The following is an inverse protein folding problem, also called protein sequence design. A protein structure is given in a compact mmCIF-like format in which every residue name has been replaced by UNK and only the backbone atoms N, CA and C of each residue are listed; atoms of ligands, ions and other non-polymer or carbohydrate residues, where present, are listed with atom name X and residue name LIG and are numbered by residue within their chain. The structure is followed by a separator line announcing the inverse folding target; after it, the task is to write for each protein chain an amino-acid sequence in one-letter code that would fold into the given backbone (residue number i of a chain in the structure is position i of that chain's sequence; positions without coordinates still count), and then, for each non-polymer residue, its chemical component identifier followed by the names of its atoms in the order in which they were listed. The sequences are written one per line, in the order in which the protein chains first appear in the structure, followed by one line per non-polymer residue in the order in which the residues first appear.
data_IF_405756091573
#
_entry.id   IF_405756091573
#
_cell.length_a   1.000
_cell.length_b   1.000
_cell.length_c   1.000
_cell.angle_alpha   90.00
_cell.angle_beta   90.00
_cell.angle_gamma   90.00
#
_symmetry.space_group_name_H-M   'P 1'
#
loop_
_entity.id
_entity.type
_entity.pdbx_description
1 polymer ?
#
# COMPACT_ATOMS: atom_id res chain seq x y z
N UNK A 1 -35.15 -48.17 24.55
CA UNK A 1 -34.32 -47.12 25.14
C UNK A 1 -32.77 -46.79 24.75
N UNK A 2 -33.16 -45.62 23.59
CA UNK A 2 -32.07 -44.95 22.47
C UNK A 2 -30.80 -43.96 23.62
N UNK A 3 -30.00 -44.37 23.30
CA UNK A 3 -28.81 -43.51 23.43
C UNK A 3 -28.36 -42.81 22.56
N UNK A 4 -28.61 -41.42 22.36
CA UNK A 4 -28.40 -40.66 20.92
C UNK A 4 -26.73 -40.05 20.99
N UNK A 5 -26.19 -40.60 20.30
CA UNK A 5 -25.06 -39.78 19.70
C UNK A 5 -25.17 -38.41 19.43
N UNK A 6 -24.40 -37.29 20.28
CA UNK A 6 -24.00 -36.17 19.71
C UNK A 6 -23.44 -36.00 18.84
N UNK A 7 -23.34 -35.88 17.67
CA UNK A 7 -22.49 -34.92 16.81
C UNK A 7 -22.56 -33.62 16.96
N UNK A 8 -20.95 -33.45 17.70
CA UNK A 8 -20.36 -31.74 17.42
C UNK A 8 -20.28 -31.36 16.12
N UNK A 9 -21.05 -30.42 15.49
CA UNK A 9 -20.36 -30.04 13.95
C UNK A 9 -19.20 -29.21 14.32
N UNK A 10 -18.09 -29.19 14.10
CA UNK A 10 -17.31 -28.75 13.92
C UNK A 10 -17.24 -27.51 12.79
N UNK A 11 -18.07 -26.37 12.91
CA UNK A 11 -17.75 -25.29 12.06
C UNK A 11 -16.57 -24.98 11.75
N UNK A 12 -15.39 -25.20 11.14
CA UNK A 12 -14.73 -24.70 10.88
C UNK A 12 -14.70 -23.64 9.27
N UNK A 13 -14.66 -22.27 9.94
CA UNK A 13 -14.57 -21.22 9.20
C UNK A 13 -13.22 -21.07 9.08
N UNK A 14 -12.96 -21.15 7.82
CA UNK A 14 -11.54 -21.24 7.18
C UNK A 14 -11.60 -19.21 6.79
N UNK A 15 -11.78 -18.49 7.74
CA UNK A 15 -11.52 -17.88 7.66
C UNK A 15 -9.76 -17.82 7.04
N UNK A 16 -9.72 -17.57 5.54
CA UNK A 16 -8.15 -17.43 4.96
C UNK A 16 -7.72 -15.92 6.08
N UNK A 17 -6.81 -16.26 7.03
CA UNK A 17 -5.94 -15.46 7.13
C UNK A 17 -4.91 -15.28 6.18
N UNK A 18 -5.58 -14.01 5.24
CA UNK A 18 -4.33 -13.21 4.54
C UNK A 18 -3.55 -12.77 5.66
N UNK A 19 -2.36 -13.17 6.21
CA UNK A 19 -1.81 -12.55 7.17
C UNK A 19 -1.70 -10.93 6.25
N UNK A 20 -2.44 -9.92 7.16
CA UNK A 20 -2.10 -8.52 6.37
C UNK A 20 -0.73 -8.61 6.81
N UNK A 21 -0.07 -8.17 5.69
CA UNK A 21 1.38 -8.09 5.46
C UNK A 21 1.55 -6.40 5.85
N UNK A 22 1.28 -6.14 7.03
CA UNK A 22 1.24 -4.85 7.73
C UNK A 22 2.31 -3.87 6.68
N UNK A 23 1.37 -2.75 6.13
CA UNK A 23 2.00 -2.09 5.43
C UNK A 23 3.65 -1.75 5.55
N UNK A 24 4.33 -1.89 4.85
CA UNK A 24 5.75 -0.86 5.18
C UNK A 24 5.68 0.68 4.53
N UNK A 25 5.46 1.26 6.26
CA UNK A 25 5.18 2.18 6.07
C UNK A 25 6.87 3.30 6.17
N UNK A 26 7.20 3.43 4.78
CA UNK A 26 8.00 4.11 4.88
C UNK A 26 7.63 5.52 4.49
N UNK A 27 8.45 6.30 4.43
CA UNK A 27 8.23 7.77 5.17
C UNK A 27 7.58 7.99 3.38
N UNK A 28 7.53 7.86 2.74
CA UNK A 28 6.71 8.58 1.51
C UNK A 28 5.31 7.70 1.66
N UNK A 29 4.72 6.73 1.76
CA UNK A 29 3.51 6.39 2.34
C UNK A 29 3.04 7.44 3.11
N UNK A 30 4.22 7.35 4.19
CA UNK A 30 3.37 8.46 5.51
C UNK A 30 3.11 9.75 4.97
N UNK A 31 3.92 10.42 4.38
CA UNK A 31 3.69 11.57 3.59
C UNK A 31 2.56 11.54 2.92
N UNK A 32 2.10 10.41 1.98
CA UNK A 32 0.51 10.45 1.46
C UNK A 32 -0.29 10.55 2.29
N UNK A 33 -0.53 9.79 3.29
CA UNK A 33 -1.73 9.65 4.15
C UNK A 33 -1.63 10.88 5.35
N UNK A 34 -0.53 11.31 6.42
CA UNK A 34 -0.49 11.76 7.41
C UNK A 34 -1.40 13.22 7.13
N UNK A 35 -1.95 13.32 8.59
CA UNK A 35 -2.70 14.79 8.13
C UNK A 35 -1.58 15.86 9.10
N UNK A 36 -0.83 15.56 9.41
CA UNK A 36 0.51 16.22 9.94
C UNK A 36 1.98 15.52 9.97
N UNK A 37 2.67 16.29 9.65
CA UNK A 37 4.17 16.07 9.94
C UNK A 37 5.09 17.14 10.86
N UNK A 38 5.52 16.58 11.80
CA UNK A 38 5.82 17.51 12.90
C UNK A 38 7.64 17.12 13.19
N UNK A 39 7.84 17.83 13.51
CA UNK A 39 9.38 18.13 14.12
C UNK A 39 9.21 18.33 15.78
N UNK A 40 9.51 17.62 16.57
CA UNK A 40 8.86 17.72 17.90
C UNK A 40 10.02 17.54 19.00
N UNK A 41 10.13 18.24 20.04
CA UNK A 41 10.24 17.56 21.39
C UNK A 41 9.33 17.52 22.37
N UNK A 42 9.59 15.86 22.79
CA UNK A 42 9.04 15.81 23.85
C UNK A 42 9.05 15.97 25.16
N UNK A 43 7.98 16.86 26.08
CA UNK A 43 8.26 16.89 27.09
C UNK A 43 7.58 16.12 28.11
N UNK A 44 6.89 16.71 29.42
CA UNK A 44 6.87 15.49 30.08
C UNK A 44 5.08 14.69 29.51
N UNK A 45 4.98 13.59 29.81
CA UNK A 45 3.78 12.56 29.06
C UNK A 45 3.97 12.75 27.74
N UNK A 46 2.80 12.69 27.31
CA UNK A 46 2.36 13.33 25.84
C UNK A 46 2.28 14.21 25.31
N UNK A 47 2.94 15.31 26.09
CA UNK A 47 2.86 16.37 25.53
C UNK A 47 4.06 16.79 24.71
N UNK A 48 4.00 17.84 23.80
CA UNK A 48 4.81 18.15 22.78
C UNK A 48 5.60 19.39 22.81
N UNK A 49 6.68 19.88 22.60
CA UNK A 49 6.75 21.18 21.67
C UNK A 49 7.30 21.09 20.27
N UNK A 50 5.95 21.74 19.25
CA UNK A 50 6.45 21.93 18.24
C UNK A 50 7.57 23.02 17.71
N UNK A 51 8.77 22.33 16.92
CA UNK A 51 9.50 22.67 16.72
C UNK A 51 9.69 23.17 15.12
N UNK A 52 9.02 22.40 14.09
CA UNK A 52 8.69 22.98 12.69
C UNK A 52 7.15 22.00 12.90
N UNK A 53 6.22 22.58 12.16
CA UNK A 53 4.89 22.13 11.33
C UNK A 53 5.41 21.89 9.77
N UNK A 54 5.43 20.73 9.58
CA UNK A 54 6.01 20.63 8.21
C UNK A 54 4.80 20.62 7.28
N UNK A 55 3.72 19.82 7.47
CA UNK A 55 1.99 19.29 6.83
C UNK A 55 1.14 19.76 8.08
N UNK A 56 0.07 20.69 7.29
CA UNK A 56 -1.16 20.42 8.20
C UNK A 56 -2.22 21.41 7.84
N UNK A 57 -3.32 21.66 8.73
CA UNK A 57 -4.47 22.41 7.83
C UNK A 57 -4.80 23.54 8.55
N UNK A 58 -3.68 24.25 9.50
CA UNK A 58 -3.21 25.86 9.92
C UNK A 58 -2.41 26.64 9.41
N UNK A 59 -2.43 27.97 8.64
CA UNK A 59 -1.01 28.82 8.49
C UNK A 59 -0.24 29.11 9.59
N UNK A 60 -0.55 28.80 11.24
CA UNK A 60 0.00 28.79 11.81
C UNK A 60 0.30 27.80 12.95
N UNK A 61 1.59 27.08 12.98
CA UNK A 61 1.38 26.05 14.07
C UNK A 61 1.28 25.99 15.26
N UNK A 62 0.67 25.13 16.15
CA UNK A 62 0.86 25.60 17.76
C UNK A 62 2.10 25.67 18.58
N UNK A 63 2.36 26.16 19.74
CA UNK A 63 3.64 25.91 19.78
C UNK A 63 4.06 24.59 20.71
N UNK A 64 3.05 23.99 21.07
CA UNK A 64 2.61 22.87 21.75
C UNK A 64 1.46 21.90 20.86
N UNK A 65 1.50 20.66 21.15
CA UNK A 65 0.60 19.58 21.10
C UNK A 65 0.66 18.77 21.76
N UNK A 66 -0.56 18.06 21.99
CA UNK A 66 -0.72 16.99 22.27
C UNK A 66 -0.81 15.61 21.43
N UNK A 67 0.59 14.50 21.41
CA UNK A 67 0.11 13.19 20.59
C UNK A 67 0.01 12.11 21.39
N UNK A 68 -1.07 11.65 21.51
CA UNK A 68 -1.92 10.50 22.77
C UNK A 68 -0.48 9.57 22.61
N UNK A 69 -0.16 9.02 23.57
CA UNK A 69 0.40 7.53 23.85
C UNK A 69 2.21 7.74 23.67
N UNK A 70 2.61 8.96 23.06
CA UNK A 70 3.86 9.11 22.57
C UNK A 70 4.72 8.74 23.63
N UNK A 71 4.06 9.17 25.23
CA UNK A 71 5.19 8.42 26.39
C UNK A 71 5.27 6.93 26.74
N UNK A 72 4.26 6.27 25.68
CA UNK A 72 4.51 4.99 26.05
C UNK A 72 5.47 4.32 25.49
N UNK A 73 6.19 4.52 24.46
CA UNK A 73 6.28 4.32 23.14
C UNK A 73 8.41 3.65 23.72
N UNK A 74 8.57 2.86 23.59
CA UNK A 74 9.56 2.07 23.77
C UNK A 74 10.67 3.04 22.75
N UNK A 75 11.92 3.24 24.13
CA UNK A 75 13.15 3.72 23.19
C UNK A 75 14.30 2.66 23.08
N UNK A 76 13.87 1.67 23.70
CA UNK A 76 14.87 0.92 23.89
C UNK A 76 15.44 0.07 22.36
N UNK A 77 16.38 0.27 21.77
CA UNK A 77 17.38 -0.49 20.54
C UNK A 77 16.79 -1.94 20.79
N UNK A 78 16.67 -2.53 20.03
CA UNK A 78 16.91 -4.20 19.89
C UNK A 78 16.26 -4.88 21.00
N UNK A 79 15.26 -4.27 21.82
CA UNK A 79 14.70 -4.75 22.80
C UNK A 79 14.06 -6.29 22.79
N UNK A 80 13.77 -6.37 21.87
CA UNK A 80 12.95 -7.65 21.63
C UNK A 80 14.03 -8.69 21.16
N UNK A 81 14.97 -8.19 20.71
CA UNK A 81 16.10 -9.60 20.39
C UNK A 81 17.29 -9.24 21.42
N UNK A 82 16.96 -8.41 22.13
CA UNK A 82 17.37 -9.02 23.59
C UNK A 82 17.22 -9.59 24.19
N UNK A 83 16.02 -9.59 24.71
CA UNK A 83 14.51 -10.34 25.63
C UNK A 83 15.46 -11.70 25.40
N UNK A 84 15.31 -12.14 23.75
CA UNK A 84 15.74 -13.29 23.44
C UNK A 84 17.38 -14.32 23.68
N UNK A 85 17.89 -13.26 23.97
CA UNK A 85 19.41 -13.36 24.46
C UNK A 85 20.47 -12.83 23.00
N UNK A 86 20.17 -12.09 21.83
CA UNK A 86 20.81 -12.18 21.10
C UNK A 86 21.44 -11.06 20.87
N UNK A 87 21.04 -9.61 21.78
CA UNK A 87 21.53 -9.02 21.40
C UNK A 87 21.40 -7.72 22.89
N UNK A 88 22.48 -6.91 22.40
CA UNK A 88 22.39 -5.84 23.93
C UNK A 88 21.64 -4.81 23.76
N UNK A 89 20.18 -4.72 24.37
CA UNK A 89 19.60 -3.26 24.81
C UNK A 89 20.38 -2.01 24.94
N UNK A 90 20.05 -1.19 24.12
CA UNK A 90 20.64 0.40 24.44
C UNK A 90 19.47 1.49 24.39
N UNK A 91 19.22 2.48 25.06
CA UNK A 91 17.79 3.38 25.39
C UNK A 91 18.21 4.88 24.70
N UNK A 92 18.01 5.07 23.79
CA UNK A 92 17.85 6.42 23.72
C UNK A 92 17.15 7.24 24.58
N UNK A 93 18.09 8.29 25.01
CA UNK A 93 17.74 9.55 25.71
C UNK A 93 17.12 10.71 25.19
N UNK A 94 17.28 10.76 23.80
CA UNK A 94 17.04 12.12 23.22
C UNK A 94 14.82 12.39 23.93
N UNK A 95 14.74 13.53 23.35
CA UNK A 95 13.51 14.15 23.35
C UNK A 95 12.81 14.39 21.91
N UNK A 96 14.16 14.46 20.80
CA UNK A 96 13.76 15.17 19.33
C UNK A 96 13.12 13.84 18.42
N UNK A 97 12.43 14.58 17.49
CA UNK A 97 11.79 13.31 16.68
C UNK A 97 11.14 14.13 15.64
N UNK A 98 10.80 13.36 14.39
CA UNK A 98 9.89 13.56 13.99
C UNK A 98 8.67 12.88 13.73
N UNK A 99 7.58 12.95 13.68
CA UNK A 99 6.61 12.35 13.67
C UNK A 99 5.48 12.63 12.18
N UNK A 100 4.57 11.44 12.11
CA UNK A 100 3.56 11.30 10.99
C UNK A 100 2.55 11.19 11.87
N UNK A 101 2.03 12.07 12.02
CA UNK A 101 0.32 12.18 12.56
C UNK A 101 -0.95 11.94 11.58
N UNK A 102 -2.00 11.54 12.48
CA UNK A 102 -3.63 11.18 12.22
C UNK A 102 -4.19 12.18 13.18
N UNK A 103 -5.26 12.73 12.76
CA UNK A 103 -6.22 13.63 13.77
C UNK A 103 -7.65 12.23 14.19
N UNK A 104 -7.38 11.54 14.98
CA UNK A 104 -8.63 10.51 14.78
C UNK A 104 -9.15 11.11 16.38
N UNK A 105 -10.68 11.58 16.58
CA UNK A 105 -11.39 11.81 17.87
C UNK A 105 -10.60 12.74 17.97
N UNK A 106 -10.89 13.77 17.57
CA UNK A 106 -10.29 15.13 18.64
C UNK A 106 -8.76 15.44 18.86
N UNK A 107 -7.98 14.29 18.55
CA UNK A 107 -6.56 13.42 19.05
C UNK A 107 -5.17 13.43 17.79
N UNK A 108 -4.40 13.73 17.97
CA UNK A 108 -3.28 13.80 17.09
C UNK A 108 -2.53 12.71 17.96
N UNK A 109 -2.40 11.53 16.93
CA UNK A 109 -2.08 9.84 17.06
C UNK A 109 -0.97 10.01 16.48
N UNK A 110 0.29 9.28 16.67
CA UNK A 110 1.08 9.03 15.91
C UNK A 110 0.49 7.95 14.53
N UNK A 111 0.67 7.51 13.39
CA UNK A 111 0.47 6.77 12.35
C UNK A 111 1.09 5.12 13.03
N UNK A 112 0.25 4.75 12.74
CA UNK A 112 0.73 2.96 12.56
C UNK A 112 1.27 2.92 14.26
N UNK A 113 0.27 3.04 15.25
CA UNK A 113 0.49 2.82 16.69
C UNK A 113 0.34 1.04 17.34
N UNK A 114 0.94 0.69 17.88
CA UNK A 114 0.49 -0.52 18.47
C UNK A 114 0.95 -0.17 19.91
N UNK A 115 -0.72 -0.27 20.77
CA UNK A 115 -0.55 -0.07 22.12
C UNK A 115 -0.84 -1.57 22.79
N UNK A 116 -0.96 -2.74 22.10
CA UNK A 116 -1.40 -3.87 23.37
C UNK A 116 0.10 -4.78 23.30
N UNK A 117 1.17 -3.98 23.19
CA UNK A 117 2.53 -5.03 24.32
C UNK A 117 3.74 -3.86 24.49
N UNK A 118 4.25 -4.64 25.57
CA UNK A 118 5.35 -4.02 26.30
C UNK A 118 6.69 -3.28 25.48
N UNK A 119 6.72 -3.32 24.00
CA UNK A 119 7.05 -2.67 23.10
C UNK A 119 6.05 -1.86 22.17
N UNK A 120 5.53 -1.00 23.18
CA UNK A 120 4.72 0.02 22.33
C UNK A 120 5.91 0.94 21.35
N UNK A 121 5.17 1.12 20.42
CA UNK A 121 6.18 1.60 19.18
C UNK A 121 5.20 2.10 18.26
N UNK A 122 5.68 3.14 17.03
CA UNK A 122 4.77 3.69 16.21
C UNK A 122 5.68 3.63 15.06
N UNK A 123 5.57 3.23 13.41
CA UNK A 123 6.15 3.75 12.30
C UNK A 123 6.23 5.25 12.33
N UNK A 124 5.23 5.39 12.58
CA UNK A 124 4.77 7.13 12.25
C UNK A 124 5.84 7.77 13.27
N UNK A 125 6.43 7.38 14.55
CA UNK A 125 7.86 8.08 14.34
C UNK A 125 8.97 7.71 14.29
N UNK A 126 10.21 8.25 13.94
CA UNK A 126 11.50 8.53 14.12
C UNK A 126 11.85 9.08 15.44
N UNK A 127 12.97 8.66 15.60
CA UNK A 127 13.31 9.60 17.26
C UNK A 127 14.80 9.71 16.57
N UNK A 128 15.53 10.77 16.94
CA UNK A 128 16.80 11.33 16.31
C UNK A 128 18.04 11.83 17.84
N UNK A 129 18.94 11.07 17.30
CA UNK A 129 19.66 11.18 18.24
C UNK A 129 21.31 11.27 17.64
N UNK A 130 21.65 12.30 18.35
CA UNK A 130 23.17 12.88 17.45
C UNK A 130 23.47 12.76 16.27
N UNK A 131 21.92 13.26 15.47
CA UNK A 131 22.31 13.70 13.96
C UNK A 131 21.69 12.01 13.17
N UNK A 132 21.61 11.09 14.15
CA UNK A 132 21.01 10.06 13.59
C UNK A 132 19.36 8.74 13.58
N UNK A 133 19.15 8.75 12.95
CA UNK A 133 17.46 8.25 12.87
C UNK A 133 17.13 7.03 13.27
N UNK A 134 16.31 7.09 14.32
CA UNK A 134 15.68 5.58 14.81
C UNK A 134 14.19 5.45 14.49
N UNK A 135 13.86 4.21 14.07
CA UNK A 135 12.25 3.57 13.62
C UNK A 135 11.88 2.56 14.13
N UNK A 136 10.67 2.83 14.10
CA UNK A 136 9.84 1.49 14.77
C UNK A 136 9.93 0.49 13.69
N UNK A 137 10.33 -1.01 13.54
CA UNK A 137 9.77 -2.22 12.62
C UNK A 137 9.37 -2.96 13.16
N UNK A 138 8.54 -3.85 12.41
CA UNK A 138 7.92 -4.94 13.20
C UNK A 138 9.00 -6.10 13.45
N UNK A 139 9.06 -6.97 14.23
CA UNK A 139 9.95 -7.83 14.41
C UNK A 139 9.47 -9.04 14.16
N UNK A 140 8.46 -9.36 14.38
CA UNK A 140 7.58 -10.90 13.69
C UNK A 140 5.76 -10.24 13.35
N UNK A 141 5.46 -11.26 12.65
CA UNK A 141 4.62 -11.45 11.69
C UNK A 141 3.52 -12.17 12.48
N UNK A 142 2.52 -12.01 13.67
CA UNK A 142 2.37 -11.05 14.27
C UNK A 142 3.19 -10.57 14.99
N UNK A 143 3.20 -9.06 15.50
CA UNK A 143 3.78 -9.33 16.58
C UNK A 143 4.47 -7.75 16.87
N UNK A 144 5.73 -7.54 18.08
CA UNK A 144 5.85 -6.04 18.68
C UNK A 144 7.03 -5.57 17.39
N UNK A 145 6.55 -4.06 17.59
CA UNK A 145 7.58 -3.16 17.08
C UNK A 145 8.42 -3.06 17.93
N UNK A 146 10.14 -3.19 16.96
CA UNK A 146 11.23 -3.07 17.73
C UNK A 146 12.13 -1.90 17.41
N UNK A 147 12.85 -0.79 17.69
CA UNK A 147 13.41 -0.43 17.22
C UNK A 147 14.51 -0.40 17.03
N UNK A 148 15.04 0.21 15.99
CA UNK A 148 16.31 -0.01 15.14
C UNK A 148 16.46 1.39 14.62
N UNK A 149 18.11 1.55 14.33
CA UNK A 149 19.37 2.39 13.89
C UNK A 149 18.46 2.53 12.49
N UNK A 150 18.08 3.84 11.53
CA UNK A 150 17.13 3.53 10.54
C UNK A 150 18.74 3.34 9.20
N UNK A 151 18.74 2.66 8.22
CA UNK A 151 19.53 1.97 7.50
C UNK A 151 19.67 2.89 5.93
N UNK A 152 18.31 3.28 5.71
CA UNK A 152 17.70 4.24 4.82
C UNK A 152 17.85 5.42 4.58
N UNK A 153 17.30 6.20 5.73
CA UNK A 153 17.80 7.26 6.54
C UNK A 153 18.50 7.66 7.45
N UNK A 154 19.59 7.78 7.35
CA UNK A 154 20.74 7.46 8.17
C UNK A 154 20.78 8.50 9.20
N UNK A 155 20.40 9.70 8.63
CA UNK A 155 20.66 11.12 9.26
C UNK A 155 19.48 11.78 9.03
N UNK A 156 18.93 13.12 10.47
CA UNK A 156 17.98 14.00 10.01
C UNK A 156 17.84 14.65 9.19
N UNK A 157 18.90 14.72 8.25
CA UNK A 157 19.08 15.71 6.99
C UNK A 157 18.30 14.54 5.56
N UNK A 158 18.80 13.24 6.03
CA UNK A 158 18.31 12.42 4.50
C UNK A 158 16.71 12.17 4.78
N UNK A 159 16.21 11.89 6.32
CA UNK A 159 14.99 12.24 6.77
C UNK A 159 13.78 13.35 6.10
N UNK A 160 14.67 14.34 6.19
CA UNK A 160 13.91 15.69 6.07
C UNK A 160 13.93 15.63 4.23
N UNK A 161 14.78 15.20 3.55
CA UNK A 161 15.06 15.25 2.22
C UNK A 161 14.32 14.37 1.86
N UNK A 162 13.99 13.20 2.58
CA UNK A 162 12.94 12.31 2.09
C UNK A 162 11.40 12.33 2.62
N UNK A 163 10.99 13.54 3.61
CA UNK A 163 9.92 13.68 3.51
C UNK A 163 9.33 14.97 2.38
N UNK A 164 10.32 16.06 2.12
CA UNK A 164 10.00 16.83 0.88
C UNK A 164 9.89 16.32 -0.33
N UNK A 165 10.53 15.17 -0.53
CA UNK A 165 10.15 14.45 -1.85
C UNK A 165 8.60 13.97 -1.78
N UNK A 166 8.11 12.89 -0.28
CA UNK A 166 7.14 12.03 -0.32
C UNK A 166 6.33 13.37 -0.51
N UNK A 167 6.28 14.23 0.12
CA UNK A 167 5.29 15.32 0.50
C UNK A 167 4.71 16.18 -1.16
N UNK A 168 5.75 16.77 -2.10
CA UNK A 168 5.60 16.69 -3.19
C UNK A 168 4.84 15.93 -3.99
N UNK A 169 5.10 14.78 -3.85
CA UNK A 169 4.89 13.20 -4.78
C UNK A 169 3.18 13.04 -4.39
N UNK A 170 3.14 13.59 -3.35
CA UNK A 170 1.39 13.94 -2.67
C UNK A 170 0.90 14.78 -3.20
N UNK A 171 1.65 16.19 -3.34
CA UNK A 171 0.51 17.12 -4.02
C UNK A 171 0.47 16.74 -5.48
N UNK A 172 1.73 16.37 -6.14
CA UNK A 172 1.61 15.85 -7.64
C UNK A 172 0.11 14.87 -7.58
N UNK A 173 -0.01 13.86 -7.11
CA UNK A 173 -1.13 12.77 -6.80
C UNK A 173 -2.15 13.64 -6.19
N UNK A 174 -2.45 14.00 -5.35
CA UNK A 174 -3.56 15.75 -4.74
C UNK A 174 -3.98 15.94 -6.73
N UNK A 175 -2.80 16.54 -7.25
CA UNK A 175 -3.47 17.44 -8.38
C UNK A 175 -4.03 16.19 -9.65
N UNK A 176 -3.40 14.92 -9.30
CA UNK A 176 -3.85 14.02 -10.34
C UNK A 176 -5.04 13.74 -10.16
N UNK A 177 -5.69 13.30 -9.17
CA UNK A 177 -6.69 12.71 -8.16
C UNK A 177 -7.97 14.11 -8.84
N UNK A 178 -7.70 15.10 -8.69
CA UNK A 178 -8.66 16.54 -8.16
C UNK A 178 -8.76 16.73 -9.83
N UNK A 179 -7.98 16.79 -10.98
CA UNK A 179 -7.63 17.39 -12.16
C UNK A 179 -9.36 17.49 -12.92
N UNK A 180 -9.84 18.82 -13.11
CA UNK A 180 -11.10 18.94 -13.45
C UNK A 180 -12.02 17.81 -15.01
N UNK A 181 -10.53 18.25 -16.13
CA UNK A 181 -10.71 17.23 -17.20
C UNK A 181 -10.66 15.48 -16.90
N UNK A 182 -11.38 15.06 -17.24
CA UNK A 182 -11.56 13.27 -16.70
C UNK A 182 -10.55 12.85 -17.58
N UNK A 183 -10.57 13.01 -18.59
CA UNK A 183 -9.65 12.74 -19.66
C UNK A 183 -8.30 12.50 -19.36
N UNK A 184 -7.88 14.24 -18.77
CA UNK A 184 -6.68 14.34 -18.25
C UNK A 184 -6.38 13.42 -16.78
N UNK A 185 -7.12 13.33 -16.02
CA UNK A 185 -7.41 12.30 -14.74
C UNK A 185 -6.97 11.21 -14.82
N UNK A 186 -7.71 10.52 -15.60
CA UNK A 186 -7.37 9.26 -16.28
C UNK A 186 -5.73 9.12 -17.07
N UNK A 187 -5.47 10.18 -17.50
CA UNK A 187 -3.76 9.89 -18.20
C UNK A 187 -3.18 9.61 -16.86
N UNK A 188 -3.47 10.82 -15.90
CA UNK A 188 -2.30 11.52 -14.74
C UNK A 188 -2.06 10.15 -13.60
N UNK A 189 -3.22 9.75 -13.60
CA UNK A 189 -3.54 8.37 -12.73
C UNK A 189 -3.31 6.91 -13.18
N UNK A 190 -3.30 6.60 -14.48
CA UNK A 190 -2.39 5.97 -15.36
C UNK A 190 -0.86 6.01 -15.04
N UNK A 191 -0.40 7.43 -15.17
CA UNK A 191 1.00 7.30 -15.13
C UNK A 191 1.19 6.28 -14.06
N UNK A 192 1.04 6.20 -12.67
CA UNK A 192 1.54 5.34 -11.55
C UNK A 192 1.44 3.89 -11.39
N UNK A 193 0.65 3.53 -12.43
CA UNK A 193 0.13 1.90 -12.53
C UNK A 193 1.75 1.27 -13.90
N UNK A 194 2.74 2.10 -14.05
CA UNK A 194 4.04 1.57 -14.95
C UNK A 194 4.98 2.16 -13.68
N UNK A 195 6.70 1.24 -13.33
CA UNK A 195 7.78 2.05 -13.11
C UNK A 195 8.06 3.43 -13.74
N UNK A 196 8.08 2.85 -15.03
CA UNK A 196 8.84 3.63 -16.00
C UNK A 196 8.02 4.84 -16.63
N UNK A 197 6.82 5.07 -16.16
CA UNK A 197 5.70 6.21 -16.47
C UNK A 197 5.58 6.87 -15.15
N UNK A 198 5.83 6.58 -13.82
CA UNK A 198 5.29 6.84 -12.63
C UNK A 198 6.04 8.09 -12.58
N UNK A 199 5.19 9.48 -11.75
CA UNK A 199 6.10 10.30 -11.57
C UNK A 199 6.73 10.58 -10.29
N UNK A 200 6.72 9.39 -9.27
CA UNK A 200 7.32 9.48 -8.42
C UNK A 200 8.55 8.73 -8.09
N UNK A 201 9.21 8.37 -9.53
CA UNK A 201 10.24 7.53 -9.70
C UNK A 201 9.71 6.00 -9.48
N UNK A 202 10.62 5.00 -9.88
CA UNK A 202 9.74 3.63 -9.29
C UNK A 202 9.07 3.47 -7.90
N UNK A 203 9.69 4.46 -7.30
CA UNK A 203 8.61 3.92 -6.26
C UNK A 203 6.40 3.73 -6.13
N UNK A 204 6.60 2.91 -5.67
CA UNK A 204 5.24 2.18 -5.69
C UNK A 204 3.86 2.33 -4.54
N UNK A 205 4.27 3.79 -3.85
CA UNK A 205 3.36 4.54 -2.92
C UNK A 205 2.18 4.53 -3.36
N UNK A 206 2.00 5.10 -4.70
CA UNK A 206 0.36 5.49 -5.26
C UNK A 206 0.19 4.20 -6.17
N UNK A 207 0.83 3.27 -7.00
CA UNK A 207 0.44 2.29 -7.83
C UNK A 207 -0.83 1.34 -7.37
N UNK A 208 -1.27 1.22 -6.39
CA UNK A 208 -2.58 0.23 -6.51
C UNK A 208 -3.53 1.61 -5.82
N UNK A 209 -3.04 2.73 -5.21
CA UNK A 209 -4.01 3.63 -4.69
C UNK A 209 -5.04 4.04 -6.07
N UNK A 210 -3.99 3.94 -7.45
CA UNK A 210 -5.09 4.30 -8.55
C UNK A 210 -6.19 3.14 -9.23
N UNK A 211 -6.60 2.05 -8.62
CA UNK A 211 -7.48 1.03 -8.84
C UNK A 211 -8.76 1.92 -8.61
N UNK A 212 -9.32 2.22 -7.35
CA UNK A 212 -10.46 2.90 -7.49
C UNK A 212 -10.75 4.17 -8.09
N UNK A 213 -9.76 5.10 -7.89
CA UNK A 213 -10.00 6.15 -8.67
C UNK A 213 -10.21 6.26 -10.02
N UNK A 214 -9.56 5.07 -11.14
CA UNK A 214 -9.79 4.99 -12.12
C UNK A 214 -10.88 4.38 -12.36
N UNK A 215 -11.38 3.60 -11.52
CA UNK A 215 -11.88 2.70 -11.67
C UNK A 215 -13.68 3.13 -11.74
N UNK A 216 -14.03 4.31 -10.67
CA UNK A 216 -14.54 5.47 -10.73
C UNK A 216 -15.03 6.09 -12.22
N UNK A 217 -13.63 6.71 -12.67
CA UNK A 217 -13.70 6.79 -13.69
C UNK A 217 -14.74 6.22 -15.63
N UNK A 218 -14.75 5.26 -15.03
CA UNK A 218 -15.36 4.23 -16.04
C UNK A 218 -15.24 4.20 -17.38
N UNK A 219 -15.24 4.21 -18.58
CA UNK A 219 -15.22 4.11 -20.16
C UNK A 219 -14.20 5.29 -20.34
N UNK A 220 -13.99 6.48 -19.22
CA UNK A 220 -13.18 7.48 -19.44
C UNK A 220 -11.56 6.73 -19.33
N UNK A 221 -11.11 5.81 -18.65
CA UNK A 221 -10.02 5.20 -18.09
C UNK A 221 -9.31 4.45 -19.11
N UNK A 222 -10.39 4.14 -20.02
CA UNK A 222 -9.69 2.62 -21.19
C UNK A 222 -8.81 3.50 -21.91
N UNK A 223 -9.06 4.09 -22.53
CA UNK A 223 -7.57 5.00 -23.15
C UNK A 223 -6.53 5.25 -22.97
N UNK A 224 -6.66 5.79 -21.79
CA UNK A 224 -5.53 5.74 -20.46
C UNK A 224 -4.77 4.53 -20.85
N UNK A 225 -5.65 3.64 -19.77
CA UNK A 225 -4.97 2.39 -19.27
C UNK A 225 -4.29 1.53 -20.66
N UNK A 226 -5.39 1.80 -22.11
CA UNK A 226 -4.08 0.90 -23.27
C UNK A 226 -2.94 1.78 -23.45
N UNK A 227 -3.06 3.26 -23.30
CA UNK A 227 -1.95 3.70 -23.42
C UNK A 227 -0.86 3.30 -23.12
N UNK A 228 -0.93 3.13 -21.16
CA UNK A 228 -0.06 2.54 -20.41
C UNK A 228 0.59 0.97 -21.27
N UNK A 229 -0.12 0.16 -21.36
CA UNK A 229 -0.02 -0.89 -21.90
C UNK A 229 0.99 -0.85 -23.30
N UNK A 230 0.98 0.18 -24.13
CA UNK A 230 1.70 1.04 -25.29
C UNK A 230 2.89 1.02 -24.38
N UNK A 231 2.82 1.75 -23.94
CA UNK A 231 4.48 2.35 -22.79
C UNK A 231 5.19 1.47 -22.26
N UNK A 232 5.27 0.03 -21.83
CA UNK A 232 5.62 -0.55 -21.12
C UNK A 232 6.94 -0.99 -21.68
N UNK A 233 7.85 -0.55 -20.44
CA UNK A 233 9.52 -0.92 -21.08
C UNK A 233 9.85 -2.18 -19.96
N UNK A 234 10.67 -2.79 -20.18
CA UNK A 234 11.55 -3.83 -19.22
C UNK A 234 11.81 -3.88 -18.15
N UNK A 235 11.37 -4.41 -16.91
CA UNK A 235 11.07 -4.07 -16.07
C UNK A 235 9.66 -3.87 -15.57
N UNK A 236 8.99 -3.49 -16.34
CA UNK A 236 7.59 -2.63 -15.59
C UNK A 236 6.87 -4.21 -15.50
N UNK A 237 5.51 -4.04 -15.02
CA UNK A 237 4.42 -5.26 -14.80
C UNK A 237 3.30 -4.28 -15.34
N UNK A 238 2.57 -5.47 -15.78
CA UNK A 238 1.14 -4.65 -16.32
C UNK A 238 0.36 -5.05 -15.20
N UNK A 239 0.45 -5.87 -14.79
CA UNK A 239 -0.99 -6.50 -13.89
C UNK A 239 -1.96 -5.07 -12.88
N UNK A 240 -1.36 -4.55 -12.64
CA UNK A 240 -2.41 -3.22 -12.42
C UNK A 240 -3.01 -2.63 -13.37
N UNK A 241 -2.34 -2.33 -14.44
CA UNK A 241 -3.44 -1.60 -15.26
C UNK A 241 -4.39 -3.42 -16.23
N UNK A 242 -4.12 -4.25 -15.79
CA UNK A 242 -5.14 -5.60 -16.61
C UNK A 242 -6.15 -5.84 -14.96
N UNK A 243 -5.61 -5.42 -13.85
CA UNK A 243 -6.37 -5.78 -12.64
C UNK A 243 -7.57 -4.56 -12.75
N UNK A 244 -7.19 -3.43 -13.27
CA UNK A 244 -8.00 -2.17 -13.55
C UNK A 244 -9.16 -2.32 -14.88
N UNK A 245 -8.44 -2.96 -15.86
CA UNK A 245 -9.73 -3.35 -16.81
C UNK A 245 -10.66 -4.45 -16.42
N UNK A 246 -9.82 -5.53 -15.56
CA UNK A 246 -11.03 -6.40 -15.43
C UNK A 246 -11.94 -6.01 -14.04
N UNK A 247 -11.96 -4.74 -13.09
CA UNK A 247 -12.62 -4.00 -12.38
C UNK A 247 -13.94 -3.09 -13.26
N UNK A 248 -13.55 -2.76 -14.19
CA UNK A 248 -13.87 -1.90 -15.61
C UNK A 248 -15.07 -2.73 -15.80
N UNK A 249 -14.85 -4.30 -16.00
CA UNK A 249 -15.41 -4.93 -16.73
C UNK A 249 -16.38 -4.49 -18.44
N UNK A 250 -17.04 -4.64 -18.68
CA UNK A 250 -17.96 -4.68 -19.52
C UNK A 250 -17.45 -3.62 -20.86
N UNK A 251 -17.72 -2.24 -19.73
CA UNK A 251 -16.98 -0.95 -20.38
C UNK A 251 -15.59 -1.27 -20.73
N UNK A 252 -14.45 -1.86 -20.50
CA UNK A 252 -13.06 -1.79 -21.27
C UNK A 252 -13.36 -3.42 -22.30
N UNK A 253 -14.32 -3.15 -22.61
CA UNK A 253 -14.52 -4.06 -23.65
C UNK A 253 -13.50 -3.73 -25.14
N UNK A 254 -13.11 -2.58 -25.50
CA UNK A 254 -12.61 -1.99 -26.24
C UNK A 254 -10.89 -2.39 -26.36
N UNK A 255 -10.51 -2.77 -25.09
CA UNK A 255 -8.98 -3.05 -24.43
C UNK A 255 -8.65 -5.04 -24.68
N UNK A 256 -10.12 -5.63 -25.36
CA UNK A 256 -10.21 -7.04 -25.37
C UNK A 256 -8.84 -6.84 -26.43
N UNK A 257 -8.52 -6.57 -27.59
CA UNK A 257 -7.59 -7.01 -28.52
C UNK A 257 -6.08 -6.71 -27.52
N UNK A 258 -6.01 -5.88 -26.61
CA UNK A 258 -4.67 -5.87 -26.03
C UNK A 258 -4.25 -6.68 -24.87
N UNK A 259 -5.48 -6.88 -24.12
CA UNK A 259 -5.55 -8.10 -23.25
C UNK A 259 -5.29 -9.96 -24.17
N UNK A 260 -6.01 -10.01 -25.44
CA UNK A 260 -5.43 -10.82 -26.21
C UNK A 260 -4.05 -10.85 -26.67
N UNK A 261 -3.57 -9.95 -26.62
CA UNK A 261 -2.18 -9.96 -27.00
C UNK A 261 -1.11 -10.43 -25.93
N UNK A 262 -1.79 -9.68 -24.46
CA UNK A 262 -0.81 -10.50 -23.44
C UNK A 262 -0.49 -11.21 -22.56
N UNK A 263 -1.97 -12.02 -23.07
CA UNK A 263 -2.39 -13.61 -23.05
C UNK A 263 -0.43 -14.33 -23.35
N UNK A 264 -0.20 -13.41 -24.72
CA UNK A 264 1.30 -14.22 -25.59
C UNK A 264 2.44 -13.50 -24.71
N UNK A 265 2.58 -12.89 -24.08
CA UNK A 265 3.82 -12.06 -23.23
C UNK A 265 3.44 -11.89 -21.37
N UNK A 266 3.67 -13.24 -21.21
CA UNK A 266 3.85 -13.79 -19.95
C UNK A 266 4.80 -12.71 -18.89
N UNK A 267 5.36 -12.39 -19.47
CA UNK A 267 6.42 -11.51 -18.44
C UNK A 267 6.16 -9.83 -18.52
N UNK A 268 4.84 -9.79 -19.37
CA UNK A 268 4.50 -7.94 -19.34
C UNK A 268 3.60 -8.39 -17.82
N UNK A 269 2.52 -9.38 -18.17
CA UNK A 269 1.26 -9.37 -17.37
C UNK A 269 1.04 -11.24 -16.66
N UNK A 270 0.75 -11.26 -15.46
CA UNK A 270 0.31 -12.74 -15.12
C UNK A 270 -0.58 -13.01 -15.65
N UNK A 271 -0.74 -14.39 -16.73
CA UNK A 271 -1.74 -14.58 -17.33
C UNK A 271 -3.17 -14.79 -16.35
N UNK A 272 -3.00 -15.33 -15.24
CA UNK A 272 -4.27 -15.29 -14.21
C UNK A 272 -5.23 -14.12 -14.18
N UNK A 273 -4.26 -12.74 -14.14
CA UNK A 273 -4.76 -11.26 -14.49
C UNK A 273 -5.62 -11.54 -16.05
N UNK A 274 -5.22 -11.42 -16.79
CA UNK A 274 -5.23 -11.36 -18.02
C UNK A 274 -6.48 -12.45 -18.02
N UNK A 275 -6.75 -13.20 -17.87
CA UNK A 275 -7.86 -14.47 -18.07
C UNK A 275 -9.29 -13.46 -17.61
N UNK A 276 -8.07 -13.63 -16.20
CA UNK A 276 -9.75 -12.86 -15.51
C UNK A 276 -10.28 -11.49 -16.29
N UNK A 277 -9.94 -10.72 -16.56
CA UNK A 277 -9.89 -9.44 -17.63
C UNK A 277 -10.36 -9.98 -18.80
N UNK A 278 -10.12 -10.79 -19.20
CA UNK A 278 -10.95 -11.33 -20.70
C UNK A 278 -12.58 -11.88 -19.84
N UNK A 279 -12.48 -12.59 -19.24
CA UNK A 279 -13.84 -12.95 -18.60
C UNK A 279 -14.93 -12.28 -18.36
N UNK A 280 -14.71 -11.03 -17.47
CA UNK A 280 -15.56 -10.28 -17.45
C UNK A 280 -15.35 -9.19 -18.69
N UNK A 281 -14.67 -8.46 -19.41
CA UNK A 281 -14.38 -7.66 -20.63
C UNK A 281 -14.93 -8.48 -21.76
N UNK A 282 -14.53 -9.62 -22.19
CA UNK A 282 -15.02 -10.70 -23.22
C UNK A 282 -16.05 -11.63 -23.94
N UNK A 283 -16.26 -11.87 -24.82
CA UNK A 283 -17.32 -12.46 -25.19
C UNK A 283 -17.06 -13.69 -25.90
N UNK A 284 -17.81 -14.77 -26.14
CA UNK A 284 -17.82 -16.22 -26.39
C UNK A 284 -16.51 -16.38 -27.10
N UNK A 285 -16.22 -15.34 -28.15
CA UNK A 285 -15.69 -15.50 -29.48
C UNK A 285 -13.70 -14.96 -28.80
N UNK A 286 -13.39 -15.29 -27.43
CA UNK A 286 -12.31 -15.48 -26.91
C UNK A 286 -11.91 -16.63 -26.32
N UNK A 287 -13.22 -17.58 -26.19
CA UNK A 287 -12.67 -19.01 -25.94
C UNK A 287 -11.46 -19.32 -26.56
N UNK A 288 -11.15 -19.38 -27.85
CA UNK A 288 -10.14 -20.02 -28.50
C UNK A 288 -8.80 -19.73 -28.05
N UNK A 289 -8.43 -18.25 -27.88
CA UNK A 289 -7.52 -17.39 -26.87
C UNK A 289 -6.93 -17.96 -25.70
N UNK A 290 -8.17 -18.04 -24.71
CA UNK A 290 -7.54 -18.85 -23.32
C UNK A 290 -7.83 -20.27 -23.52
N UNK A 291 -8.15 -21.15 -24.24
CA UNK A 291 -8.05 -22.60 -24.61
C UNK A 291 -6.95 -22.99 -23.75
N UNK A 292 -5.32 -22.44 -24.01
CA UNK A 292 -3.72 -23.19 -24.59
C UNK A 292 -3.29 -23.04 -22.66
N UNK A 293 -4.15 -22.31 -22.13
CA UNK A 293 -4.00 -22.32 -20.74
C UNK A 293 -4.74 -22.83 -19.71
N UNK A 294 -5.68 -24.15 -20.29
CA UNK A 294 -5.76 -25.06 -19.77
C UNK A 294 -4.97 -26.30 -19.39
N UNK A 295 -3.54 -25.96 -19.90
CA UNK A 295 -2.68 -26.57 -19.90
C UNK A 295 -1.47 -26.23 -19.13
N UNK A 296 -1.44 -24.70 -18.48
CA UNK A 296 -0.53 -23.99 -18.16
C UNK A 296 0.27 -24.90 -16.93
N UNK A 297 1.01 -24.75 -16.41
CA UNK A 297 1.94 -25.26 -15.26
C UNK A 297 1.39 -24.76 -13.73
N UNK A 298 0.91 -23.78 -13.81
CA UNK A 298 0.28 -23.05 -13.01
C UNK A 298 -1.05 -23.27 -12.31
N UNK A 299 -1.33 -24.22 -11.50
CA UNK A 299 -2.19 -24.47 -11.15
C UNK A 299 -3.48 -23.22 -11.08
N UNK A 300 -3.31 -22.10 -10.68
CA UNK A 300 -4.37 -21.20 -10.70
C UNK A 300 -4.71 -20.61 -11.92
N UNK A 301 -3.87 -20.79 -12.95
CA UNK A 301 -3.87 -19.44 -13.96
C UNK A 301 -4.72 -20.96 -14.96
N UNK A 302 -4.84 -22.46 -14.92
CA UNK A 302 -5.67 -23.49 -15.46
C UNK A 302 -6.70 -23.45 -14.69
N UNK A 303 -7.25 -23.29 -13.33
CA UNK A 303 -8.42 -23.01 -12.88
C UNK A 303 -9.70 -21.64 -13.04
N UNK A 304 -8.65 -20.83 -13.24
CA UNK A 304 -9.40 -19.58 -13.63
C UNK A 304 -9.59 -19.50 -15.67
N UNK A 305 -8.62 -20.35 -16.38
CA UNK A 305 -9.01 -20.68 -17.69
C UNK A 305 -10.24 -21.22 -17.46
N UNK A 306 -10.52 -22.30 -16.47
CA UNK A 306 -11.60 -23.61 -16.80
C UNK A 306 -12.78 -22.50 -16.45
N UNK A 307 -12.78 -20.97 -15.72
CA UNK A 307 -13.93 -20.48 -15.04
C UNK A 307 -14.09 -19.27 -16.18
N UNK A 308 -13.44 -18.76 -17.02
CA UNK A 308 -13.59 -18.33 -17.85
C UNK A 308 -13.97 -18.42 -18.83
N UNK A 309 -14.13 -19.77 -19.33
CA UNK A 309 -14.25 -20.34 -20.68
C UNK A 309 -15.58 -20.86 -20.02
N UNK A 310 -16.10 -21.40 -19.15
CA UNK A 310 -17.58 -21.50 -18.97
C UNK A 310 -18.29 -20.39 -18.34
N UNK A 311 -17.69 -18.94 -17.95
CA UNK A 311 -18.72 -18.10 -17.68
C UNK A 311 -18.57 -17.28 -18.63
N UNK A 312 -17.93 -17.28 -20.47
CA UNK A 312 -17.80 -16.72 -21.27
C UNK A 312 -19.07 -17.76 -22.52
N UNK A 313 -18.64 -18.89 -22.21
CA UNK A 313 -20.00 -19.96 -23.06
C UNK A 313 -21.25 -19.77 -22.57
N UNK A 314 -21.39 -19.41 -21.30
CA UNK A 314 -23.00 -19.04 -20.16
C UNK A 314 -23.25 -17.68 -20.99
N UNK A 315 -22.32 -16.74 -21.22
CA UNK A 315 -22.92 -15.21 -21.80
C UNK A 315 -23.88 -15.23 -23.16
N UNK A 316 -24.08 -16.11 -24.08
CA UNK A 316 -24.24 -16.30 -24.86
C UNK A 316 -25.60 -17.35 -25.52
N UNK A 317 -25.35 -18.37 -24.25
CA UNK A 317 -27.33 -19.02 -24.22
C UNK A 317 -27.92 -18.46 -23.21
#
# INVERSE_FOLDING_TARGET
MRVVLALLSLFCATSSCVADMFPHWDVYWMCADADAVVVGEQLDGDKVTVKKWIKGADSDAPATIFIAGISKHSKSINAFWSRLGKQKATTLSTRHFVAFLVHEDGTWKSMATIEESDLCGSCGMIWIQDGRCYRYAQAMNPGPYDLYEATDLKSEADLMRAIEVGLRDADVWSKALNADDLALRAQMLSAYALASTSPENPRDTYRYRTREPLRNLGAVAVPALRSQISKWQEGDSLDEVVLILYDLGPVAQSAVPDLVTLLRQPERANPYYVISALRTTGTSSKIPDIKPFLKDPNEQVRREATDAIKALAEKEG
#
